data_IF_869155450730
#
_entry.id   IF_869155450730
#
_cell.length_a   1.000
_cell.length_b   1.000
_cell.length_c   1.000
_cell.angle_alpha   90.00
_cell.angle_beta   90.00
_cell.angle_gamma   90.00
#
_symmetry.space_group_name_H-M   'P 1'
#
loop_
_entity.id
_entity.type
_entity.pdbx_description
1 polymer ?
#
# COMPACT_ATOMS: atom_id res chain seq x y z
N UNK A 1 -24.75 -23.18 -21.04
CA UNK A 1 -23.96 -23.82 -22.58
C UNK A 1 -23.82 -23.04 -23.56
N UNK A 2 -22.78 -21.98 -23.11
CA UNK A 2 -22.76 -20.74 -23.45
C UNK A 2 -20.93 -20.53 -23.37
N UNK A 3 -20.45 -21.77 -23.27
CA UNK A 3 -18.71 -22.05 -22.56
C UNK A 3 -18.45 -20.75 -21.86
N UNK A 4 -19.12 -19.95 -21.16
CA UNK A 4 -18.59 -19.04 -20.21
C UNK A 4 -18.01 -19.58 -18.96
N UNK A 5 -19.06 -20.93 -18.62
CA UNK A 5 -18.11 -21.44 -17.42
C UNK A 5 -17.18 -22.22 -17.62
N UNK A 6 -17.22 -22.62 -18.78
CA UNK A 6 -15.88 -23.49 -18.83
C UNK A 6 -14.35 -22.97 -18.52
N UNK A 7 -14.56 -21.38 -19.69
CA UNK A 7 -13.78 -20.21 -19.60
C UNK A 7 -13.47 -19.89 -18.34
N UNK A 8 -14.47 -19.59 -17.41
CA UNK A 8 -14.45 -19.12 -15.71
C UNK A 8 -13.40 -20.05 -15.15
N UNK A 9 -14.42 -21.81 -15.13
CA UNK A 9 -13.42 -22.76 -14.71
C UNK A 9 -11.68 -22.49 -14.65
N UNK A 10 -11.40 -22.56 -16.32
CA UNK A 10 -9.97 -22.60 -16.79
C UNK A 10 -9.29 -21.35 -15.98
N UNK A 11 -9.67 -20.05 -16.01
CA UNK A 11 -9.18 -18.90 -15.56
C UNK A 11 -9.26 -18.73 -13.74
N UNK A 12 -10.20 -19.37 -12.97
CA UNK A 12 -10.22 -19.90 -11.80
C UNK A 12 -10.11 -21.23 -11.20
N UNK A 13 -8.94 -22.04 -12.01
CA UNK A 13 -8.79 -23.33 -11.48
C UNK A 13 -7.89 -23.44 -10.13
N UNK A 14 -6.70 -22.29 -9.89
CA UNK A 14 -6.19 -22.43 -8.69
C UNK A 14 -7.04 -21.43 -7.82
N UNK A 15 -8.09 -21.07 -7.56
CA UNK A 15 -8.96 -20.26 -7.17
C UNK A 15 -9.95 -21.11 -6.59
N UNK A 16 -10.64 -21.73 -7.15
CA UNK A 16 -11.79 -22.58 -7.11
C UNK A 16 -12.04 -23.89 -6.33
N UNK A 17 -12.94 -24.12 -5.65
CA UNK A 17 -12.71 -25.71 -5.17
C UNK A 17 -13.30 -26.72 -5.90
N UNK A 18 -12.92 -28.02 -5.58
CA UNK A 18 -12.83 -29.13 -6.66
C UNK A 18 -14.39 -29.33 -7.20
N UNK A 19 -15.38 -29.13 -6.33
CA UNK A 19 -16.46 -29.41 -6.71
C UNK A 19 -17.72 -27.96 -7.00
N UNK A 20 -16.87 -26.90 -6.97
CA UNK A 20 -17.63 -25.59 -7.39
C UNK A 20 -18.08 -25.35 -9.44
N UNK A 21 -19.41 -25.57 -8.93
CA UNK A 21 -20.13 -25.12 -10.21
C UNK A 21 -20.54 -23.51 -10.32
N UNK A 22 -20.15 -22.68 -11.26
CA UNK A 22 -20.14 -21.31 -11.67
C UNK A 22 -22.20 -21.53 -11.84
N UNK A 23 -22.61 -22.31 -11.91
CA UNK A 23 -24.39 -21.84 -12.44
C UNK A 23 -25.15 -22.24 -11.41
N UNK A 24 -24.84 -22.95 -9.96
CA UNK A 24 -25.32 -23.04 -8.77
C UNK A 24 -24.25 -22.09 -7.84
N UNK A 25 -23.22 -22.24 -7.69
CA UNK A 25 -23.22 -20.90 -6.33
C UNK A 25 -22.61 -20.00 -7.01
N UNK A 26 -22.11 -19.71 -7.98
CA UNK A 26 -22.55 -17.71 -8.28
C UNK A 26 -24.37 -17.58 -8.30
N UNK A 27 -24.94 -18.22 -7.48
CA UNK A 27 -26.53 -17.93 -7.50
C UNK A 27 -25.88 -16.79 -6.23
N UNK A 28 -25.28 -17.07 -5.02
CA UNK A 28 -24.97 -16.75 -4.18
C UNK A 28 -23.35 -16.19 -3.49
N UNK A 29 -23.11 -15.04 -3.75
CA UNK A 29 -21.37 -14.17 -3.51
C UNK A 29 -21.50 -13.81 -2.12
N UNK A 30 -20.87 -14.36 -1.19
CA UNK A 30 -20.40 -14.14 0.06
C UNK A 30 -18.64 -13.31 -0.33
N UNK A 31 -18.47 -12.06 0.34
CA UNK A 31 -17.23 -11.36 0.24
C UNK A 31 -16.09 -11.19 1.72
N UNK A 32 -15.46 -12.21 1.61
CA UNK A 32 -14.70 -11.47 2.75
C UNK A 32 -13.27 -11.05 2.10
N UNK A 33 -12.01 -10.67 2.90
CA UNK A 33 -11.06 -10.02 2.74
C UNK A 33 -10.01 -10.69 3.70
N UNK A 34 -8.71 -10.02 3.61
CA UNK A 34 -8.08 -9.99 4.35
C UNK A 34 -8.02 -8.68 5.07
N UNK A 35 -7.65 -8.62 6.83
CA UNK A 35 -7.87 -8.02 7.26
C UNK A 35 -7.00 -6.69 7.25
N UNK A 36 -6.22 -6.49 6.37
CA UNK A 36 -4.80 -5.86 6.32
C UNK A 36 -4.86 -5.27 4.73
N UNK A 37 -6.11 -5.53 3.81
CA UNK A 37 -6.20 -5.03 2.55
C UNK A 37 -6.61 -3.70 2.19
N UNK A 38 -6.30 -2.62 1.44
CA UNK A 38 -6.66 -1.33 1.23
C UNK A 38 -8.39 -1.36 0.90
N UNK A 39 -9.10 -0.79 1.80
CA UNK A 39 -10.55 -0.64 2.34
C UNK A 39 -11.27 -0.27 0.92
N UNK A 40 -10.35 1.13 0.34
CA UNK A 40 -11.28 1.41 -0.65
C UNK A 40 -11.44 0.89 -1.90
N UNK A 41 -9.83 -0.08 -2.12
CA UNK A 41 -10.04 -0.88 -3.37
C UNK A 41 -11.21 -2.14 -3.55
N UNK A 42 -10.67 -3.11 -2.00
CA UNK A 42 -11.80 -4.04 -1.50
C UNK A 42 -13.44 -3.38 -1.47
N UNK A 43 -13.54 -2.43 -1.30
CA UNK A 43 -14.89 -1.85 -1.23
C UNK A 43 -15.20 -1.90 -2.83
N UNK A 44 -14.60 -1.25 -3.67
CA UNK A 44 -14.83 -1.02 -5.41
C UNK A 44 -14.71 -2.57 -5.72
N UNK A 45 -14.58 -3.57 -5.91
CA UNK A 45 -14.63 -4.68 -5.92
C UNK A 45 -16.07 -5.38 -5.43
N UNK A 46 -16.21 -5.11 -4.39
CA UNK A 46 -17.57 -5.53 -3.44
C UNK A 46 -18.84 -4.80 -4.54
N UNK A 47 -18.59 -3.76 -4.23
CA UNK A 47 -19.87 -2.30 -5.60
C UNK A 47 -19.90 -3.33 -6.76
N UNK A 48 -18.60 -3.48 -7.35
CA UNK A 48 -18.47 -4.45 -8.64
C UNK A 48 -19.67 -5.63 -8.33
N UNK A 49 -19.77 -6.38 -7.49
CA UNK A 49 -20.08 -7.73 -7.66
C UNK A 49 -21.63 -7.24 -6.82
N UNK A 50 -21.95 -6.31 -6.44
CA UNK A 50 -22.94 -6.31 -5.70
C UNK A 50 -23.74 -5.60 -6.91
N UNK A 51 -23.17 -4.55 -7.70
CA UNK A 51 -24.46 -4.33 -9.13
C UNK A 51 -24.28 -5.73 -9.94
N UNK A 52 -23.55 -6.56 -10.08
CA UNK A 52 -23.49 -7.78 -10.86
C UNK A 52 -24.37 -8.62 -10.53
N UNK A 53 -24.73 -8.84 -9.24
CA UNK A 53 -25.97 -9.93 -8.71
C UNK A 53 -27.52 -8.94 -8.24
N UNK A 54 -27.37 -7.65 -8.23
CA UNK A 54 -28.57 -6.85 -8.84
C UNK A 54 -28.63 -6.72 -10.01
N UNK A 55 -27.74 -6.63 -11.19
CA UNK A 55 -28.12 -6.41 -12.15
C UNK A 55 -28.90 -8.09 -12.98
N UNK A 56 -28.60 -8.93 -12.00
CA UNK A 56 -29.20 -10.36 -12.62
C UNK A 56 -30.53 -11.02 -11.93
N UNK A 57 -30.60 -10.30 -11.00
CA UNK A 57 -31.70 -10.94 -9.64
C UNK A 57 -32.60 -9.58 -9.07
N UNK A 58 -32.21 -8.66 -9.98
CA UNK A 58 -33.07 -7.08 -9.50
C UNK A 58 -32.40 -6.40 -7.89
N UNK A 59 -32.89 -5.65 -7.59
CA UNK A 59 -32.36 -4.71 -6.66
C UNK A 59 -33.18 -5.62 -5.13
N UNK A 60 -34.31 -5.80 -5.26
CA UNK A 60 -35.48 -6.52 -3.94
C UNK A 60 -34.92 -7.69 -3.53
N UNK A 61 -33.91 -8.47 -4.21
CA UNK A 61 -33.26 -10.03 -3.76
C UNK A 61 -31.79 -9.81 -3.35
N UNK A 62 -31.28 -8.31 -3.34
CA UNK A 62 -29.76 -8.45 -3.14
C UNK A 62 -29.61 -8.64 -1.88
N UNK A 63 -30.12 -9.05 -0.53
CA UNK A 63 -30.09 -9.31 0.41
C UNK A 63 -29.67 -10.86 0.67
N UNK A 64 -30.97 -11.41 -0.51
CA UNK A 64 -30.33 -12.85 -0.26
C UNK A 64 -29.38 -13.81 -1.37
N UNK A 65 -28.70 -12.85 -1.76
CA UNK A 65 -28.18 -13.43 -2.85
C UNK A 65 -26.52 -12.70 -2.91
N UNK A 66 -26.33 -11.37 -1.92
CA UNK A 66 -25.05 -11.08 -1.93
C UNK A 66 -25.05 -10.29 -0.45
N UNK A 67 -23.56 -10.81 0.18
CA UNK A 67 -23.38 -10.58 1.75
C UNK A 67 -21.88 -10.07 1.58
N UNK A 68 -21.17 -8.94 1.91
CA UNK A 68 -19.98 -8.39 2.39
C UNK A 68 -19.86 -8.60 3.46
N UNK A 69 -18.88 -9.54 4.45
CA UNK A 69 -17.99 -9.76 5.46
C UNK A 69 -16.87 -8.34 5.51
N UNK A 70 -17.67 -7.05 6.46
CA UNK A 70 -16.33 -6.41 6.72
C UNK A 70 -15.25 -7.65 7.85
N UNK A 71 -13.97 -7.64 7.24
CA UNK A 71 -12.86 -8.29 7.76
C UNK A 71 -11.83 -7.40 7.84
N UNK A 72 -11.99 -6.15 6.95
CA UNK A 72 -10.77 -5.21 7.09
C UNK A 72 -10.68 -3.90 8.81
N UNK A 73 -9.70 -4.66 9.76
CA UNK A 73 -9.82 -3.83 10.90
C UNK A 73 -9.73 -2.10 10.63
N UNK A 74 -10.32 -1.99 11.44
CA UNK A 74 -10.48 0.04 11.93
C UNK A 74 -9.15 0.42 11.67
N UNK A 75 -8.18 -0.57 12.31
CA UNK A 75 -6.71 0.32 12.58
C UNK A 75 -5.86 0.31 11.37
N UNK A 76 -6.14 -0.82 10.54
CA UNK A 76 -5.31 -0.71 9.10
C UNK A 76 -5.88 0.57 7.86
N UNK A 77 -7.47 0.67 8.02
CA UNK A 77 -8.20 1.92 7.42
C UNK A 77 -7.28 3.31 8.43
N UNK A 78 -7.33 3.41 9.20
CA UNK A 78 -6.83 4.67 9.67
C UNK A 78 -5.63 5.27 9.17
N UNK A 79 -4.80 3.92 9.40
CA UNK A 79 -3.45 4.15 8.73
C UNK A 79 -3.17 4.24 7.14
N UNK A 80 -4.09 3.43 6.65
CA UNK A 80 -4.43 3.64 5.12
C UNK A 80 -4.70 5.14 4.67
N UNK A 81 -5.95 5.65 5.14
CA UNK A 81 -6.13 7.37 5.24
C UNK A 81 -5.25 8.33 5.91
N UNK A 82 -4.46 7.75 6.46
CA UNK A 82 -3.35 8.91 6.88
C UNK A 82 -2.23 9.23 5.70
N UNK A 83 -1.54 7.38 5.62
CA UNK A 83 -1.25 8.14 4.07
C UNK A 83 -1.57 8.14 3.34
N UNK A 84 -2.51 8.54 2.65
CA UNK A 84 -3.62 8.67 1.82
C UNK A 84 -3.21 10.71 2.06
N UNK A 85 -3.71 11.17 3.02
CA UNK A 85 -3.61 12.34 3.33
C UNK A 85 -2.16 13.17 3.35
N UNK A 86 -1.18 12.43 3.66
CA UNK A 86 0.27 12.42 3.67
C UNK A 86 0.74 12.72 2.19
N UNK A 87 0.20 11.68 1.30
CA UNK A 87 0.55 11.58 -0.11
C UNK A 87 -0.13 12.64 -0.99
N UNK A 88 -1.34 13.61 -0.83
CA UNK A 88 -2.33 15.17 -1.08
C UNK A 88 -1.69 16.21 0.09
N UNK A 89 -0.50 16.59 0.90
CA UNK A 89 -0.19 17.30 1.73
C UNK A 89 0.65 18.51 0.30
N UNK A 90 -0.28 19.36 0.39
CA UNK A 90 0.55 20.41 -0.20
C UNK A 90 0.00 22.17 -0.14
N UNK A 91 1.19 22.80 1.16
CA UNK A 91 1.09 23.91 1.02
C UNK A 91 1.16 25.01 -0.18
N UNK A 92 1.77 24.39 -0.80
CA UNK A 92 1.53 25.05 -2.41
C UNK A 92 1.46 24.15 -3.44
N UNK A 93 0.19 24.44 -3.96
CA UNK A 93 -0.35 24.01 -4.62
C UNK A 93 0.42 23.80 -6.21
N UNK A 94 1.67 24.72 -6.38
CA UNK A 94 2.44 24.45 -7.62
C UNK A 94 4.06 23.64 -7.18
N UNK A 95 3.90 23.20 -6.06
CA UNK A 95 4.96 22.56 -5.36
C UNK A 95 5.43 21.17 -4.93
N UNK A 96 5.52 20.03 -5.30
CA UNK A 96 5.58 18.28 -4.66
C UNK A 96 6.47 18.99 -3.43
N UNK A 97 5.52 18.71 -2.31
CA UNK A 97 5.89 19.12 -0.89
C UNK A 97 6.66 17.73 -0.11
N UNK A 98 6.58 16.27 -0.78
CA UNK A 98 7.28 15.32 -0.20
C UNK A 98 8.56 15.26 -1.07
N UNK A 99 9.74 15.27 -0.57
CA UNK A 99 11.07 14.16 -0.97
C UNK A 99 11.11 13.18 -1.20
N UNK A 100 10.43 12.27 -0.09
CA UNK A 100 9.98 11.09 -0.09
C UNK A 100 9.16 10.55 1.07
N UNK A 101 8.41 9.22 0.96
CA UNK A 101 7.40 9.17 2.02
C UNK A 101 8.71 7.88 2.66
N UNK A 102 9.12 7.38 4.06
CA UNK A 102 9.37 6.32 4.95
C UNK A 102 8.17 6.21 5.73
N UNK A 103 8.06 4.02 4.89
CA UNK A 103 7.40 3.48 5.65
C UNK A 103 8.19 2.32 6.35
N UNK A 104 7.78 2.90 8.16
CA UNK A 104 8.74 1.94 8.76
C UNK A 104 8.19 0.69 9.47
N UNK A 105 8.95 -0.42 9.53
CA UNK A 105 8.07 -1.90 10.10
C UNK A 105 8.86 -3.09 9.18
N UNK A 106 8.71 -4.72 9.88
CA UNK A 106 9.70 -5.43 9.25
C UNK A 106 8.72 -6.03 8.26
N UNK A 107 9.60 -6.66 7.30
CA UNK A 107 9.48 -6.80 5.80
C UNK A 107 8.05 -7.85 5.66
N UNK A 108 8.21 -8.74 6.84
CA UNK A 108 6.64 -9.93 6.33
C UNK A 108 6.04 -8.94 6.81
N UNK A 109 5.58 -7.73 7.50
CA UNK A 109 4.51 -7.26 8.06
C UNK A 109 3.42 -6.96 6.74
N UNK A 110 2.50 -7.68 6.30
CA UNK A 110 1.63 -7.50 5.18
C UNK A 110 0.89 -5.78 4.99
N UNK A 111 0.78 -5.04 6.42
CA UNK A 111 -0.01 -4.30 6.70
C UNK A 111 1.29 -3.27 6.35
N UNK A 112 2.47 -3.39 6.38
CA UNK A 112 3.69 -2.53 6.43
C UNK A 112 3.66 -2.24 4.92
N UNK A 113 3.37 -3.76 4.17
CA UNK A 113 3.52 -3.51 2.36
C UNK A 113 2.31 -2.84 2.03
N UNK A 114 1.11 -3.08 2.90
CA UNK A 114 0.18 -2.42 1.88
C UNK A 114 0.08 -0.46 2.27
N UNK A 115 1.15 0.11 3.17
CA UNK A 115 0.91 1.49 3.39
C UNK A 115 2.30 1.77 2.14
N UNK A 116 3.40 0.70 1.95
CA UNK A 116 4.14 1.26 0.94
C UNK A 116 3.34 1.68 -0.51
N UNK A 117 2.22 0.78 -0.51
CA UNK A 117 1.74 0.40 -2.02
C UNK A 117 0.95 1.83 -2.32
N UNK A 118 0.62 2.41 -1.54
CA UNK A 118 -0.50 3.89 -1.13
C UNK A 118 0.49 5.09 -1.99
N UNK A 119 1.82 5.47 -1.50
CA UNK A 119 2.53 6.39 -2.00
C UNK A 119 2.73 5.93 -3.57
N UNK A 120 3.13 4.84 -3.64
CA UNK A 120 3.77 4.19 -4.95
C UNK A 120 2.53 4.73 -5.97
N UNK A 121 1.92 4.28 -5.47
CA UNK A 121 0.07 3.98 -6.24
C UNK A 121 -0.04 6.00 -6.96
N UNK A 122 0.49 6.66 -5.90
CA UNK A 122 0.08 8.20 -6.07
C UNK A 122 1.45 8.93 -6.64
N UNK A 123 2.84 7.91 -7.22
CA UNK A 123 3.65 8.50 -8.16
C UNK A 123 4.37 9.39 -6.74
N UNK A 124 4.53 9.53 -5.26
CA UNK A 124 5.19 9.33 -4.53
C UNK A 124 6.23 8.82 -4.16
N UNK A 125 7.96 9.74 -4.17
CA UNK A 125 8.87 8.36 -3.82
C UNK A 125 8.87 7.70 -2.30
N UNK A 126 8.96 6.51 -2.61
CA UNK A 126 8.71 6.17 -0.86
C UNK A 126 9.59 4.75 -0.80
N UNK A 127 9.38 4.59 0.26
CA UNK A 127 10.45 3.61 0.75
C UNK A 127 9.95 2.55 2.22
N UNK A 128 10.34 1.21 1.60
CA UNK A 128 10.22 0.68 3.13
C UNK A 128 11.16 -0.09 3.59
N UNK A 129 11.55 -0.04 4.89
CA UNK A 129 12.76 -0.79 5.81
C UNK A 129 11.89 -0.85 6.90
N UNK A 130 13.00 -2.24 7.62
CA UNK A 130 12.37 -2.62 9.00
C UNK A 130 13.03 -2.44 9.82
N UNK A 131 14.63 -1.39 9.73
CA UNK A 131 15.02 -1.17 11.05
C UNK A 131 16.14 0.50 10.41
N UNK A 132 16.61 1.25 11.08
CA UNK A 132 17.56 2.49 10.83
C UNK A 132 18.54 2.04 9.96
N UNK A 133 19.23 0.47 10.54
CA UNK A 133 20.55 -0.09 10.12
C UNK A 133 20.58 -0.03 8.09
N UNK A 134 19.14 0.26 7.22
CA UNK A 134 18.99 -0.29 6.04
C UNK A 134 19.43 1.63 5.11
N UNK A 135 19.56 2.26 6.12
CA UNK A 135 20.00 4.18 5.66
C UNK A 135 21.41 3.85 5.93
N UNK A 136 21.91 3.91 5.00
CA UNK A 136 23.46 4.05 4.99
C UNK A 136 23.89 5.64 4.78
N UNK A 137 25.00 5.32 5.77
CA UNK A 137 25.59 6.90 5.43
C UNK A 137 26.24 7.50 4.37
N UNK A 138 26.81 6.76 3.20
CA UNK A 138 26.83 7.11 1.58
C UNK A 138 25.43 7.06 1.29
N UNK A 139 23.93 7.72 1.49
CA UNK A 139 23.09 8.02 1.23
C UNK A 139 22.18 7.14 0.50
N UNK A 140 22.75 5.60 0.54
CA UNK A 140 21.95 4.28 0.09
C UNK A 140 21.15 4.02 1.17
N UNK A 141 20.25 3.40 0.20
CA UNK A 141 19.10 2.57 0.89
C UNK A 141 18.52 1.45 0.71
N UNK A 142 18.82 0.37 1.49
CA UNK A 142 18.19 -0.73 1.38
C UNK A 142 16.60 -0.63 2.03
N UNK A 143 15.99 -1.31 0.70
CA UNK A 143 14.45 -1.35 0.86
C UNK A 143 13.66 -2.38 0.46
N UNK A 144 12.54 -2.52 0.80
CA UNK A 144 11.50 -3.42 -0.04
C UNK A 144 10.46 -3.05 -1.02
N UNK A 145 10.64 -3.47 -1.69
CA UNK A 145 10.06 -3.22 -3.09
C UNK A 145 8.24 -3.52 -3.16
N UNK A 146 7.70 -2.84 -3.88
CA UNK A 146 5.93 -3.50 -3.49
C UNK A 146 6.03 -5.19 -3.73
N UNK A 147 6.17 -5.37 -4.72
CA UNK A 147 7.02 -7.22 -5.26
C UNK A 147 7.15 -7.86 -3.97
N UNK A 148 7.71 -7.47 -3.06
CA UNK A 148 8.71 -8.08 -2.17
C UNK A 148 10.08 -8.48 -1.93
N UNK A 149 10.54 -7.72 -3.55
CA UNK A 149 11.87 -7.54 -3.16
C UNK A 149 12.52 -6.69 -2.16
N UNK A 150 13.92 -7.34 -1.85
CA UNK A 150 14.74 -6.58 -0.78
C UNK A 150 15.95 -5.68 -2.06
N UNK A 151 15.76 -4.91 -2.23
CA UNK A 151 17.10 -4.11 -3.50
C UNK A 151 17.23 -3.20 -2.41
N UNK A 152 18.74 -2.70 -3.50
CA UNK A 152 19.35 -1.63 -2.31
C UNK A 152 19.44 -0.51 -3.79
N UNK A 153 19.25 0.87 -3.36
CA UNK A 153 18.54 1.90 -4.05
C UNK A 153 19.41 2.94 -4.40
N UNK A 154 18.84 3.97 -5.58
CA UNK A 154 19.25 5.32 -5.47
C UNK A 154 19.19 5.92 -4.39
N UNK A 155 20.35 7.06 -4.30
CA UNK A 155 20.19 8.00 -3.18
C UNK A 155 19.46 8.69 -2.72
N UNK A 156 19.07 8.18 -1.38
CA UNK A 156 17.66 8.38 -0.29
C UNK A 156 17.33 9.99 -0.64
N UNK A 157 18.41 10.74 -0.45
CA UNK A 157 18.20 12.53 -0.59
C UNK A 157 18.71 12.73 -1.92
N UNK A 158 18.28 13.78 -2.82
CA UNK A 158 18.46 13.60 -4.05
C UNK A 158 19.17 15.26 -3.95
N UNK A 159 19.90 15.00 -5.17
CA UNK A 159 20.90 16.47 -5.73
C UNK A 159 20.11 17.22 -7.04
N UNK A 160 20.94 18.30 -6.86
CA UNK A 160 19.89 18.91 -8.18
C UNK A 160 20.62 18.64 -9.25
N UNK A 161 20.94 19.09 -10.75
CA UNK A 161 21.72 19.26 -11.78
C UNK A 161 23.14 19.35 -11.54
N UNK A 162 23.48 20.51 -10.65
CA UNK A 162 24.52 20.80 -9.84
C UNK A 162 24.93 20.17 -9.01
N UNK A 163 24.38 19.09 -8.70
CA UNK A 163 25.05 18.35 -7.51
C UNK A 163 24.50 18.78 -6.19
N UNK A 164 23.79 19.58 -6.14
CA UNK A 164 23.26 20.90 -4.41
C UNK A 164 22.74 19.84 -4.03
N UNK A 165 22.64 19.06 -2.34
CA UNK A 165 21.28 19.00 -2.15
C UNK A 165 20.33 19.93 -1.44
N UNK A 166 18.65 19.73 -1.70
CA UNK A 166 18.07 20.59 -0.69
C UNK A 166 18.22 20.97 0.66
N UNK A 167 18.36 22.36 0.94
CA UNK A 167 18.65 22.81 2.62
C UNK A 167 17.34 22.11 3.55
N UNK A 168 16.56 22.56 3.14
CA UNK A 168 14.88 21.85 3.44
C UNK A 168 14.60 20.45 2.79
N UNK A 169 15.27 19.73 3.90
CA UNK A 169 14.20 18.00 3.45
C UNK A 169 12.69 18.13 3.78
N UNK A 170 11.62 17.61 3.36
CA UNK A 170 10.55 17.35 3.80
C UNK A 170 10.14 15.82 3.89
N UNK A 171 9.98 14.86 4.56
CA UNK A 171 9.98 13.46 4.72
C UNK A 171 8.70 13.19 5.33
N UNK A 172 7.78 11.81 4.42
CA UNK A 172 6.58 12.09 5.03
C UNK A 172 6.94 10.65 6.21
N UNK A 173 6.58 10.35 6.78
CA UNK A 173 7.06 9.16 8.04
C UNK A 173 5.89 8.66 8.39
N UNK A 174 5.55 6.88 7.89
CA UNK A 174 4.58 6.36 8.53
C UNK A 174 4.80 4.73 9.32
N UNK A 175 4.36 4.24 10.21
CA UNK A 175 4.93 2.82 10.36
C UNK A 175 3.67 1.92 10.40
N UNK A 176 4.59 0.62 10.80
CA UNK A 176 3.12 -0.85 11.00
C UNK A 176 2.80 -0.78 12.01
N UNK A 177 1.84 -1.45 12.36
CA UNK A 177 0.64 -1.29 13.60
C UNK A 177 1.69 -1.92 14.26
N UNK A 178 2.70 -2.71 14.04
CA UNK A 178 3.30 -3.43 14.66
C UNK A 178 4.84 -2.58 15.26
N UNK A 179 4.88 -1.95 14.62
CA UNK A 179 6.64 -1.40 15.13
C UNK A 179 6.55 -0.26 15.80
N UNK A 180 7.79 -0.89 16.81
CA UNK A 180 8.16 0.17 17.93
C UNK A 180 8.17 1.71 17.55
N UNK A 181 7.82 2.58 18.28
CA UNK A 181 8.60 4.04 18.14
C UNK A 181 10.18 4.36 17.85
N UNK A 182 10.95 3.55 18.60
CA UNK A 182 11.77 3.49 18.45
C UNK A 182 12.53 3.04 17.11
N UNK A 183 11.84 2.42 16.63
CA UNK A 183 12.56 1.97 14.88
C UNK A 183 12.31 3.32 14.46
N UNK A 184 11.25 3.99 14.31
CA UNK A 184 10.94 5.20 13.73
C UNK A 184 11.80 6.06 13.73
N UNK A 185 12.21 6.22 15.43
CA UNK A 185 13.24 7.57 15.95
C UNK A 185 14.52 7.26 15.28
N UNK A 186 14.40 6.06 15.02
CA UNK A 186 16.20 5.60 14.86
C UNK A 186 16.83 5.51 13.52
N UNK A 187 15.61 5.84 12.78
CA UNK A 187 15.39 5.66 11.11
C UNK A 187 15.77 7.44 10.83
N UNK A 188 14.63 7.99 11.49
CA UNK A 188 15.00 9.52 11.55
C UNK A 188 16.07 10.25 11.37
N UNK A 189 16.73 9.98 12.49
CA UNK A 189 17.95 10.52 13.54
C UNK A 189 18.87 9.78 12.12
N UNK A 190 19.11 8.86 11.58
CA UNK A 190 20.42 8.55 10.52
C UNK A 190 19.91 9.37 9.45
N UNK A 191 18.48 9.72 8.68
CA UNK A 191 18.75 10.98 7.94
C UNK A 191 18.88 11.70 8.20
N UNK A 192 18.52 12.37 9.70
CA UNK A 192 19.24 13.98 9.94
C UNK A 192 20.57 13.79 9.67
N UNK A 193 21.24 12.54 10.11
CA UNK A 193 22.85 12.75 10.11
C UNK A 193 23.42 12.72 8.81
N UNK A 194 22.61 11.90 7.71
CA UNK A 194 23.12 12.14 6.37
C UNK A 194 23.05 13.82 5.50
N UNK A 195 21.54 14.34 6.06
CA UNK A 195 21.43 15.45 5.76
C UNK A 195 21.91 16.46 6.12
N UNK A 196 22.30 16.61 7.54
CA UNK A 196 23.41 17.52 8.12
C UNK A 196 24.69 17.17 7.29
N UNK A 197 25.43 16.09 6.96
CA UNK A 197 26.69 15.90 6.93
C UNK A 197 26.56 16.77 5.18
N UNK A 198 25.79 16.02 4.29
CA UNK A 198 25.30 16.97 2.76
C UNK A 198 25.46 18.84 3.06
N UNK A 199 25.66 18.96 4.34
CA UNK A 199 25.02 20.54 3.69
C UNK A 199 26.20 21.33 4.92
N UNK A 200 27.40 20.24 5.23
CA UNK A 200 28.42 20.36 5.91
C UNK A 200 29.80 20.63 4.72
N UNK A 201 29.26 19.73 3.87
CA UNK A 201 30.27 19.55 2.39
C UNK A 201 30.09 20.54 1.09
N UNK A 202 28.64 21.77 1.18
CA UNK A 202 28.09 22.06 0.13
C UNK A 202 28.66 23.60 0.50
#
# INVERSE_FOLDING_TARGET
GDGRAEEFMVKFKKASSSHFDPHTHLKKIGLANQTTMYKKETRAIGQLLQKTIMKKFGPDLINEHYYEFDTICDATQVRQDAVDELCNMHFDPNEPELDFILVVGGFDSSNTAHLLEIPQHRGVRSFHINEASCIHADNTLLHRTIDGGIVESEPLILADENGVRKTKLRVGVTSGASTPDREVQDALGRIMMIHQNSLQLS
#
